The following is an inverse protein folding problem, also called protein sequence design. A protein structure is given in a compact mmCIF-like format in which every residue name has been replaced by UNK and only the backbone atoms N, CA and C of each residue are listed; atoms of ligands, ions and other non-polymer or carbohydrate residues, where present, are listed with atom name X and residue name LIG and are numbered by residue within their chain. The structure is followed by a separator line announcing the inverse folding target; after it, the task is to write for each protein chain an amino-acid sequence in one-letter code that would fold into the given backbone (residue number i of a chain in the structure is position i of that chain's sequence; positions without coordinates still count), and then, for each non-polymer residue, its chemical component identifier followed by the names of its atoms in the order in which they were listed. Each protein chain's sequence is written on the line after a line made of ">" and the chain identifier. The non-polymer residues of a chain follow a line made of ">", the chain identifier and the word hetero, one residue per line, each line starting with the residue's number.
data_IF_013694611457
#
_entry.id   IF_013694611457
#
_cell.length_a   1.000
_cell.length_b   1.000
_cell.length_c   1.000
_cell.angle_alpha   90.00
_cell.angle_beta   90.00
_cell.angle_gamma   90.00
#
_symmetry.space_group_name_H-M   'P 1'
#
loop_
_entity.id
_entity.type
_entity.pdbx_description
1 polymer ?
#
# COMPACT_ATOMS: atom_id res chain seq x y z
N UNK A 1 10.67 -33.87 7.37
CA UNK A 1 10.94 -33.63 6.17
C UNK A 1 11.43 -32.56 6.60
N UNK A 2 12.69 -31.86 6.31
CA UNK A 2 13.42 -30.23 6.94
C UNK A 2 12.86 -29.72 5.70
N UNK A 3 13.17 -28.46 6.02
CA UNK A 3 12.89 -27.12 4.95
C UNK A 3 13.87 -27.02 3.59
N UNK A 4 14.78 -27.80 3.73
CA UNK A 4 15.18 -27.70 2.74
C UNK A 4 15.06 -28.71 1.50
N UNK A 5 14.43 -29.57 1.86
CA UNK A 5 14.21 -30.82 1.50
C UNK A 5 12.99 -30.65 0.88
N UNK A 6 12.17 -30.08 1.31
CA UNK A 6 10.97 -29.18 0.63
C UNK A 6 10.98 -28.55 -0.03
N UNK A 7 11.75 -27.51 0.03
CA UNK A 7 12.39 -26.59 -1.40
C UNK A 7 12.80 -26.85 -2.62
N UNK A 8 13.29 -28.07 -2.64
CA UNK A 8 14.18 -28.86 -3.31
C UNK A 8 13.18 -29.57 -4.19
N UNK A 9 12.54 -30.39 -2.99
CA UNK A 9 11.16 -30.85 -3.80
C UNK A 9 9.86 -30.50 -4.50
N UNK A 10 10.06 -28.79 -4.00
CA UNK A 10 9.18 -28.36 -5.05
C UNK A 10 9.52 -27.43 -6.17
N UNK A 11 11.10 -27.05 -6.29
CA UNK A 11 11.89 -26.58 -7.28
C UNK A 11 11.60 -27.90 -8.20
N UNK A 12 11.72 -29.13 -7.92
CA UNK A 12 11.76 -30.21 -9.04
C UNK A 12 10.05 -30.95 -9.61
N UNK A 13 9.21 -30.27 -9.12
CA UNK A 13 7.99 -30.18 -9.15
C UNK A 13 7.29 -29.43 -10.45
N UNK A 14 8.42 -28.13 -10.02
CA UNK A 14 7.65 -27.20 -11.12
C UNK A 14 8.59 -27.29 -12.09
N UNK A 15 9.64 -27.58 -12.32
CA UNK A 15 10.69 -28.02 -13.77
C UNK A 15 9.95 -29.08 -14.45
N UNK A 16 8.90 -29.94 -13.62
CA UNK A 16 8.02 -31.08 -14.39
C UNK A 16 7.01 -30.74 -14.56
N UNK A 17 6.24 -29.59 -13.98
CA UNK A 17 4.77 -29.38 -14.35
C UNK A 17 4.28 -28.76 -15.68
N UNK A 18 3.15 -29.44 -15.70
CA UNK A 18 2.20 -28.35 -17.01
C UNK A 18 2.15 -27.57 -16.85
N UNK A 19 2.01 -26.52 -17.92
CA UNK A 19 1.36 -24.96 -18.20
C UNK A 19 0.03 -24.70 -16.87
N UNK A 20 -0.69 -25.76 -17.27
CA UNK A 20 -2.18 -26.00 -16.08
C UNK A 20 -1.69 -25.43 -14.51
N UNK A 21 -0.85 -26.74 -14.23
CA UNK A 21 -0.58 -26.36 -12.56
C UNK A 21 0.35 -25.11 -12.62
N UNK A 22 1.15 -24.85 -13.23
CA UNK A 22 2.19 -23.61 -13.06
C UNK A 22 1.10 -22.43 -12.91
N UNK A 23 -0.01 -22.16 -13.39
CA UNK A 23 -0.78 -20.84 -13.61
C UNK A 23 -1.56 -20.87 -12.13
N UNK A 24 -2.16 -22.24 -11.77
CA UNK A 24 -2.64 -22.38 -10.18
C UNK A 24 -1.34 -22.22 -9.72
N UNK A 25 -0.41 -22.44 -9.59
CA UNK A 25 0.15 -22.68 -8.47
C UNK A 25 1.17 -20.71 -8.56
N UNK A 26 0.68 -20.14 -9.45
CA UNK A 26 1.11 -18.77 -9.53
C UNK A 26 0.31 -18.27 -9.27
N UNK A 27 -0.91 -18.25 -9.26
CA UNK A 27 -2.32 -17.61 -8.80
C UNK A 27 -2.47 -17.92 -7.44
N UNK A 28 -1.98 -19.21 -6.61
CA UNK A 28 -2.01 -19.66 -4.90
C UNK A 28 -0.64 -18.70 -4.46
N UNK A 29 0.75 -18.37 -4.89
CA UNK A 29 1.40 -17.61 -5.22
C UNK A 29 1.40 -16.21 -4.69
N UNK A 30 0.71 -15.85 -6.04
CA UNK A 30 -0.24 -14.20 -6.28
C UNK A 30 -1.03 -14.54 -4.55
N UNK A 31 -1.96 -15.01 -4.62
CA UNK A 31 -2.95 -14.95 -3.20
C UNK A 31 -1.82 -14.87 -2.35
N UNK A 32 -0.52 -15.94 -1.97
CA UNK A 32 -0.37 -15.49 -0.59
C UNK A 32 0.96 -14.22 -0.40
N UNK A 33 1.38 -14.19 -1.97
CA UNK A 33 2.24 -13.05 -1.38
C UNK A 33 1.75 -11.44 -2.02
N UNK A 34 0.80 -11.27 -2.21
CA UNK A 34 -0.76 -10.19 -2.35
C UNK A 34 -0.61 -9.44 -1.24
N UNK A 35 -0.01 -10.09 0.34
CA UNK A 35 0.22 -9.23 1.38
C UNK A 35 1.54 -8.90 1.72
N UNK A 36 1.49 -7.69 1.20
CA UNK A 36 2.72 -6.66 1.56
C UNK A 36 3.83 -6.63 0.44
N UNK A 37 5.18 -7.92 -0.25
CA UNK A 37 5.81 -7.43 -0.71
C UNK A 37 6.24 -8.36 -2.71
N UNK A 38 6.04 -6.78 -2.75
CA UNK A 38 6.71 -7.19 -4.44
C UNK A 38 6.42 -8.24 -5.66
N UNK A 39 5.37 -7.24 -6.52
CA UNK A 39 5.33 -7.97 -7.75
C UNK A 39 5.47 -6.74 -8.77
N UNK A 40 6.90 -6.37 -8.90
CA UNK A 40 7.19 -5.10 -9.71
C UNK A 40 7.59 -5.10 -11.37
N UNK A 41 6.99 -6.52 -11.45
CA UNK A 41 7.55 -7.19 -13.37
C UNK A 41 6.15 -7.51 -14.06
N UNK A 42 5.09 -8.04 -13.72
CA UNK A 42 4.17 -7.92 -14.69
C UNK A 42 2.61 -7.48 -14.03
N UNK A 43 2.34 -6.38 -14.58
CA UNK A 43 1.32 -6.12 -15.35
C UNK A 43 1.09 -4.75 -15.90
N UNK A 44 0.81 -4.74 -17.24
CA UNK A 44 0.51 -3.61 -17.90
C UNK A 44 -1.07 -2.81 -17.76
N UNK A 45 -0.38 -1.74 -17.73
CA UNK A 45 -0.99 -0.26 -17.19
C UNK A 45 -2.68 -0.89 -16.50
N UNK A 46 -2.35 -0.97 -15.08
CA UNK A 46 -3.49 -0.88 -13.88
C UNK A 46 -2.96 0.65 -13.31
N UNK A 47 -3.74 1.45 -13.25
CA UNK A 47 -3.39 2.65 -12.67
C UNK A 47 -3.50 2.46 -11.45
N UNK A 48 -2.81 2.97 -10.53
CA UNK A 48 -2.49 2.92 -9.06
C UNK A 48 -4.04 2.94 -8.00
N UNK A 49 -4.77 1.90 -7.51
CA UNK A 49 -5.45 2.09 -7.04
C UNK A 49 -6.15 3.22 -6.49
N UNK A 50 -7.32 3.69 -6.51
CA UNK A 50 -7.95 5.47 -5.80
C UNK A 50 -7.92 5.11 -4.22
N UNK A 51 -7.28 5.13 -3.19
CA UNK A 51 -7.83 4.54 -1.74
C UNK A 51 -8.27 5.95 -1.05
N UNK A 52 -8.33 6.90 -1.18
CA UNK A 52 -8.70 8.05 -0.67
C UNK A 52 -8.83 9.02 -1.65
N UNK A 53 -10.13 10.28 -1.54
CA UNK A 53 -10.25 11.58 -1.78
C UNK A 53 -9.82 12.81 -1.25
N UNK A 54 -9.02 13.46 -1.65
CA UNK A 54 -8.85 15.12 -1.05
C UNK A 54 -9.56 15.63 -0.44
N UNK A 55 -9.36 17.16 -0.06
CA UNK A 55 -10.85 18.00 0.43
C UNK A 55 -11.28 18.57 -0.99
N UNK A 56 -10.57 18.51 -1.83
CA UNK A 56 -11.28 18.96 -3.51
C UNK A 56 -11.75 18.12 -4.33
N UNK A 57 -11.78 16.64 -3.52
CA UNK A 57 -12.17 15.44 -4.27
C UNK A 57 -11.46 14.90 -5.12
N UNK A 58 -10.25 15.30 -5.10
CA UNK A 58 -9.05 14.47 -6.07
C UNK A 58 -9.07 13.12 -6.04
N UNK A 59 -9.12 11.69 -6.52
CA UNK A 59 -8.41 10.22 -6.05
C UNK A 59 -7.13 11.20 -5.59
N UNK A 60 -6.67 9.83 -4.67
CA UNK A 60 -5.86 9.57 -4.46
C UNK A 60 -5.25 8.79 -4.55
N UNK A 61 -3.74 8.11 -4.65
CA UNK A 61 -3.45 6.75 -4.80
C UNK A 61 -2.69 6.47 -3.47
N UNK A 62 -2.55 5.01 -3.01
CA UNK A 62 -2.15 4.47 -2.26
C UNK A 62 -0.50 5.37 -1.64
N UNK A 63 -0.29 6.05 -3.31
CA UNK A 63 1.83 6.42 -2.89
C UNK A 63 1.06 7.49 -2.47
N UNK A 64 0.37 8.67 -2.94
CA UNK A 64 0.22 10.17 -2.18
C UNK A 64 -0.46 9.85 -1.60
N UNK A 65 -1.21 8.84 -0.86
CA UNK A 65 -1.90 8.52 0.47
C UNK A 65 -0.92 8.43 1.70
N UNK A 66 -0.17 7.98 1.67
CA UNK A 66 1.06 7.30 2.53
C UNK A 66 1.92 8.87 2.57
N UNK A 67 2.54 9.68 1.43
CA UNK A 67 3.27 10.55 1.23
C UNK A 67 2.65 11.65 2.26
N UNK A 68 1.24 12.11 2.40
CA UNK A 68 0.74 12.71 3.38
C UNK A 68 0.91 12.15 4.62
N UNK A 69 0.55 10.84 4.89
CA UNK A 69 0.62 10.47 6.31
C UNK A 69 2.03 10.84 6.81
N UNK A 70 3.08 10.55 5.87
CA UNK A 70 4.73 10.73 6.18
C UNK A 70 4.89 12.85 6.35
N UNK A 71 4.01 13.26 5.57
CA UNK A 71 3.93 14.48 6.36
C UNK A 71 3.33 15.06 7.40
N UNK A 72 1.98 14.83 7.88
CA UNK A 72 1.40 14.70 9.13
C UNK A 72 2.54 14.22 10.30
N UNK A 73 2.70 13.05 9.95
CA UNK A 73 3.89 12.95 11.18
C UNK A 73 5.01 13.56 11.10
N UNK A 74 5.88 14.31 9.85
CA UNK A 74 6.72 15.54 10.38
C UNK A 74 6.13 16.46 10.72
N UNK A 75 5.19 16.87 10.37
CA UNK A 75 4.40 18.06 10.66
C UNK A 75 4.52 18.16 12.64
N UNK A 76 3.96 17.05 13.20
CA UNK A 76 3.98 16.93 14.50
C UNK A 76 5.31 16.39 15.49
N UNK A 77 6.36 15.85 14.80
CA UNK A 77 7.29 15.67 14.88
C UNK A 77 8.18 17.29 15.13
N UNK A 78 8.21 18.24 13.80
CA UNK A 78 8.54 19.52 13.71
C UNK A 78 7.21 20.73 14.81
N UNK A 79 6.98 19.83 15.56
CA UNK A 79 5.74 20.92 16.35
C UNK A 79 4.91 21.83 15.54
N UNK A 80 4.94 21.53 14.63
CA UNK A 80 3.49 22.23 13.53
C UNK A 80 1.99 21.47 13.45
N UNK A 81 1.83 21.57 15.19
CA UNK A 81 0.41 21.37 15.46
C UNK A 81 -0.22 22.18 16.05
N UNK A 82 -1.32 22.87 16.23
CA UNK A 82 -1.85 23.98 17.33
C UNK A 82 -2.98 22.89 18.12
N UNK A 83 -3.31 23.85 19.42
CA UNK A 83 -3.70 23.24 20.34
C UNK A 83 -5.33 23.26 19.89
N UNK A 84 -6.12 22.26 20.45
CA UNK A 84 -7.39 22.37 20.48
C UNK A 84 -8.36 23.81 20.74
N UNK A 85 -7.61 24.24 22.13
CA UNK A 85 -8.14 26.05 22.08
C UNK A 85 -7.42 27.05 21.52
N UNK A 86 -6.48 26.65 20.70
CA UNK A 86 -5.94 27.86 19.62
C UNK A 86 -6.63 27.51 18.51
N UNK A 87 -7.18 26.60 18.14
CA UNK A 87 -8.01 26.28 17.05
C UNK A 87 -9.42 26.66 17.21
N UNK A 88 -10.16 26.67 18.51
CA UNK A 88 -11.39 27.78 18.42
C UNK A 88 -10.92 28.69 18.48
N UNK A 89 -9.43 29.55 18.96
CA UNK A 89 -9.73 31.12 19.07
C UNK A 89 -9.62 31.52 17.29
N UNK A 90 -8.94 30.44 16.51
CA UNK A 90 -9.15 30.66 15.26
C UNK A 90 -10.13 31.03 14.10
N UNK A 91 -11.10 29.61 14.38
CA UNK A 91 -12.49 29.75 14.17
C UNK A 91 -13.19 30.96 14.38
N UNK A 92 -13.34 31.13 15.76
CA UNK A 92 -13.90 32.24 16.17
C UNK A 92 -13.62 33.22 14.83
N UNK A 93 -12.42 33.85 14.89
CA UNK A 93 -12.08 35.16 14.22
C UNK A 93 -12.59 34.88 12.46
N UNK A 94 -12.84 33.86 11.84
CA UNK A 94 -13.16 33.39 10.92
C UNK A 94 -14.74 34.53 10.03
N UNK A 95 -15.25 34.38 11.32
CA UNK A 95 -16.52 35.06 11.32
C UNK A 95 -16.93 36.47 11.67
N UNK A 96 -15.86 36.86 11.96
CA UNK A 96 -15.70 38.01 12.07
C UNK A 96 -14.75 39.11 10.57
N UNK A 97 -15.13 38.96 9.52
CA UNK A 97 -14.91 38.93 8.51
C UNK A 97 -16.34 39.38 7.10
#
# INVERSE_FOLDING_TARGET
>A
MGLPELKQKIQMQIENADERLLRIVSSVFDNYLNVDEFVETTIDSVSEPTVAYDVSGKPLTLKQYNEEIDKGIADFENGRYISQEDLEKEIDSWYDE
#
